data_IF_552020751524
#
_entry.id   IF_552020751524
#
_cell.length_a   1.000
_cell.length_b   1.000
_cell.length_c   1.000
_cell.angle_alpha   90.00
_cell.angle_beta   90.00
_cell.angle_gamma   90.00
#
_symmetry.space_group_name_H-M   'P 1'
#
loop_
_entity.id
_entity.type
_entity.pdbx_description
1 polymer ?
2 non-polymer ?
#
# COMPACT_ATOMS: atom_id res chain seq x y z
N UNK A 1 -4.28 9.74 5.86
CA UNK A 1 -4.94 9.04 4.74
C UNK A 1 -5.24 7.59 5.12
N UNK A 2 -6.42 7.14 4.79
CA UNK A 2 -6.81 5.75 5.12
C UNK A 2 -7.15 4.97 3.87
N UNK A 3 -6.55 3.81 3.73
CA UNK A 3 -6.82 2.97 2.53
C UNK A 3 -7.53 1.68 2.92
N UNK A 4 -8.45 1.27 2.08
CA UNK A 4 -9.21 0.03 2.35
C UNK A 4 -8.87 -1.03 1.31
N UNK A 5 -8.32 -2.13 1.77
CA UNK A 5 -8.00 -3.21 0.82
C UNK A 5 -9.24 -4.03 0.51
N UNK A 6 -9.65 -3.97 -0.72
CA UNK A 6 -10.88 -4.72 -1.12
C UNK A 6 -12.05 -3.76 -1.29
N UNK A 7 -12.95 -4.11 -2.16
CA UNK A 7 -14.11 -3.23 -2.40
C UNK A 7 -15.23 -3.52 -1.40
N UNK A 8 -16.32 -2.81 -1.54
CA UNK A 8 -17.46 -3.00 -0.60
C UNK A 8 -18.62 -3.76 -1.26
N UNK A 9 -18.31 -4.62 -2.20
CA UNK A 9 -19.40 -5.38 -2.87
C UNK A 9 -18.84 -6.54 -3.70
N UNK A 10 -17.57 -6.49 -3.98
CA UNK A 10 -16.96 -7.59 -4.79
C UNK A 10 -15.91 -7.03 -5.75
N UNK A 11 -14.75 -6.76 -5.24
CA UNK A 11 -13.67 -6.21 -6.11
C UNK A 11 -12.37 -6.08 -5.32
N UNK A 12 -11.30 -6.58 -5.87
CA UNK A 12 -9.99 -6.48 -5.16
C UNK A 12 -9.17 -5.32 -5.70
N UNK A 13 -9.22 -4.21 -5.02
CA UNK A 13 -8.44 -3.05 -5.50
C UNK A 13 -7.97 -2.17 -4.35
N UNK A 14 -6.91 -1.45 -4.58
CA UNK A 14 -6.43 -0.53 -3.54
C UNK A 14 -7.32 0.69 -3.57
N UNK A 15 -8.13 0.84 -2.56
CA UNK A 15 -9.08 1.97 -2.54
C UNK A 15 -8.76 2.98 -1.40
N UNK A 16 -8.27 4.21 -1.72
CA UNK A 16 -8.00 4.69 -3.09
C UNK A 16 -6.86 3.91 -3.75
N UNK A 17 -6.59 4.21 -4.99
CA UNK A 17 -5.49 3.51 -5.70
C UNK A 17 -4.20 4.32 -5.62
N UNK A 18 -4.28 5.55 -6.06
CA UNK A 18 -3.08 6.42 -6.01
C UNK A 18 -3.43 7.79 -5.42
N UNK A 19 -2.51 8.37 -4.69
CA UNK A 19 -2.82 9.69 -4.07
C UNK A 19 -1.55 10.34 -3.53
N UNK A 20 -1.53 11.65 -3.56
CA UNK A 20 -0.34 12.37 -3.05
C UNK A 20 -0.52 12.75 -1.58
N UNK A 21 0.59 12.95 -0.91
CA UNK A 21 0.51 13.33 0.53
C UNK A 21 1.67 14.24 0.91
N UNK A 22 1.52 14.91 2.02
CA UNK A 22 2.61 15.83 2.47
C UNK A 22 3.72 15.05 3.15
N UNK A 23 4.93 15.49 2.96
CA UNK A 23 6.07 14.78 3.60
C UNK A 23 5.99 14.87 5.12
N UNK A 24 5.11 14.10 5.70
CA UNK A 24 4.96 14.12 7.18
C UNK A 24 3.58 13.61 7.57
N UNK A 25 2.93 12.97 6.63
CA UNK A 25 1.57 12.44 6.90
C UNK A 25 1.61 10.94 7.16
N UNK A 26 0.63 10.45 7.86
CA UNK A 26 0.59 9.00 8.16
C UNK A 26 -0.29 8.27 7.15
N UNK A 27 0.13 7.08 6.77
CA UNK A 27 -0.67 6.27 5.80
C UNK A 27 -1.04 4.94 6.43
N UNK A 28 -2.29 4.79 6.78
CA UNK A 28 -2.73 3.53 7.43
C UNK A 28 -3.53 2.64 6.50
N UNK A 29 -3.01 1.46 6.25
CA UNK A 29 -3.75 0.52 5.37
C UNK A 29 -4.75 -0.26 6.22
N UNK A 30 -5.94 -0.46 5.70
CA UNK A 30 -6.97 -1.19 6.48
C UNK A 30 -7.63 -2.29 5.67
N UNK A 31 -7.82 -3.43 6.29
CA UNK A 31 -8.47 -4.56 5.58
C UNK A 31 -9.98 -4.39 5.59
N UNK A 32 -10.56 -4.21 4.42
CA UNK A 32 -12.04 -4.01 4.38
C UNK A 32 -12.77 -5.30 4.01
N UNK A 33 -12.13 -6.13 3.22
CA UNK A 33 -12.79 -7.41 2.82
C UNK A 33 -12.07 -8.05 1.64
N UNK A 34 -11.46 -9.18 1.88
CA UNK A 34 -10.73 -9.87 0.77
C UNK A 34 -9.41 -10.45 1.28
N UNK A 35 -9.19 -10.36 2.57
CA UNK A 35 -7.93 -10.90 3.12
C UNK A 35 -7.77 -12.38 2.70
N UNK A 36 -6.55 -12.91 2.81
CA UNK A 36 -5.37 -12.16 3.29
C UNK A 36 -4.79 -11.24 2.22
N UNK A 37 -4.25 -10.12 2.66
CA UNK A 37 -3.65 -9.15 1.69
C UNK A 37 -2.14 -9.07 1.88
N UNK A 38 -1.49 -8.37 1.00
CA UNK A 38 -0.01 -8.22 1.12
C UNK A 38 0.44 -6.91 0.50
N UNK A 39 1.46 -6.32 1.07
CA UNK A 39 1.95 -5.03 0.53
C UNK A 39 3.48 -5.01 0.42
N UNK A 40 3.96 -4.74 -0.76
CA UNK A 40 5.42 -4.68 -0.97
C UNK A 40 5.76 -3.54 -1.92
N UNK A 41 7.01 -3.12 -1.91
CA UNK A 41 7.42 -1.99 -2.80
C UNK A 41 8.37 -2.45 -3.90
N UNK A 42 8.03 -2.13 -5.12
CA UNK A 42 8.90 -2.52 -6.24
C UNK A 42 10.20 -1.73 -6.20
N UNK A 43 11.27 -2.41 -5.91
CA UNK A 43 12.58 -1.71 -5.83
C UNK A 43 13.06 -1.25 -7.22
N UNK A 44 12.13 -1.06 -8.12
CA UNK A 44 12.51 -0.62 -9.50
C UNK A 44 12.05 0.81 -9.78
N UNK A 45 11.15 1.31 -8.96
CA UNK A 45 10.65 2.69 -9.16
C UNK A 45 10.65 3.46 -7.85
N UNK A 46 11.36 2.95 -6.89
CA UNK A 46 11.44 3.63 -5.58
C UNK A 46 12.71 4.53 -5.56
N UNK A 47 12.66 5.70 -4.91
CA UNK A 47 13.82 6.59 -4.88
C UNK A 47 15.09 5.86 -4.45
N UNK A 48 16.21 6.34 -4.92
CA UNK A 48 17.50 5.69 -4.56
C UNK A 48 17.99 6.18 -3.21
N UNK A 49 17.16 6.02 -2.21
CA UNK A 49 17.56 6.47 -0.85
C UNK A 49 16.61 5.88 0.19
N UNK A 50 15.37 5.74 -0.19
CA UNK A 50 14.37 5.18 0.76
C UNK A 50 14.25 3.67 0.57
N UNK A 51 15.02 2.94 1.34
CA UNK A 51 14.97 1.46 1.21
C UNK A 51 13.53 0.97 1.14
N UNK A 52 13.31 -0.03 0.34
CA UNK A 52 11.94 -0.56 0.19
C UNK A 52 11.71 -1.76 1.10
N UNK A 53 12.76 -2.21 1.73
CA UNK A 53 12.62 -3.38 2.64
C UNK A 53 12.03 -2.97 3.99
N UNK A 54 12.14 -1.71 4.30
CA UNK A 54 11.60 -1.24 5.60
C UNK A 54 10.12 -0.87 5.50
N UNK A 55 9.71 -0.37 4.36
CA UNK A 55 8.29 0.02 4.21
C UNK A 55 7.44 -1.13 3.65
N UNK A 56 8.09 -2.19 3.24
CA UNK A 56 7.33 -3.34 2.69
C UNK A 56 6.75 -4.20 3.81
N UNK A 57 6.00 -5.20 3.42
CA UNK A 57 5.38 -6.10 4.43
C UNK A 57 5.44 -7.56 3.97
N UNK A 58 6.63 -8.15 4.01
CA UNK A 58 6.81 -9.53 3.58
C UNK A 58 6.00 -10.50 4.44
N UNK A 59 5.35 -9.98 5.44
CA UNK A 59 4.53 -10.85 6.32
C UNK A 59 3.05 -10.76 5.95
N UNK A 60 2.54 -11.82 5.38
CA UNK A 60 1.11 -11.82 4.99
C UNK A 60 0.22 -11.47 6.18
N UNK A 61 -1.05 -11.29 5.93
CA UNK A 61 -1.97 -10.95 7.04
C UNK A 61 -3.40 -11.40 6.74
N UNK A 62 -4.00 -12.08 7.69
CA UNK A 62 -5.40 -12.57 7.49
C UNK A 62 -6.29 -12.13 8.64
N UNK A 63 -6.04 -10.95 9.15
CA UNK A 63 -6.87 -10.45 10.29
C UNK A 63 -7.95 -9.48 9.79
N UNK A 64 -9.17 -9.75 10.15
CA UNK A 64 -10.28 -8.86 9.71
C UNK A 64 -10.23 -7.54 10.47
N UNK A 65 -10.07 -6.47 9.75
CA UNK A 65 -10.01 -5.14 10.42
C UNK A 65 -8.56 -4.76 10.74
N UNK A 66 -7.68 -5.72 10.65
CA UNK A 66 -6.26 -5.43 10.95
C UNK A 66 -5.76 -4.27 10.10
N UNK A 67 -4.80 -3.55 10.61
CA UNK A 67 -4.27 -2.39 9.85
C UNK A 67 -2.77 -2.21 10.09
N UNK A 68 -2.14 -1.43 9.24
CA UNK A 68 -0.68 -1.18 9.40
C UNK A 68 -0.42 0.30 9.19
N UNK A 69 0.80 0.74 9.43
CA UNK A 69 1.10 2.19 9.25
C UNK A 69 2.39 2.40 8.47
N UNK A 70 2.47 3.53 7.82
CA UNK A 70 3.66 3.86 7.03
C UNK A 70 3.75 5.37 6.88
N UNK A 71 4.92 5.91 7.08
CA UNK A 71 5.07 7.38 6.96
C UNK A 71 6.28 7.74 6.11
N UNK A 72 6.03 8.00 4.86
CA UNK A 72 7.14 8.36 3.95
C UNK A 72 7.53 9.82 4.16
N UNK A 73 8.69 10.19 3.71
CA UNK A 73 9.13 11.59 3.90
C UNK A 73 10.08 12.06 2.79
N UNK A 74 9.83 11.61 1.58
CA UNK A 74 10.71 12.03 0.45
C UNK A 74 9.88 12.42 -0.77
N UNK A 75 9.78 13.70 -1.01
CA UNK A 75 8.98 14.15 -2.18
C UNK A 75 9.35 13.35 -3.42
N UNK A 76 8.44 12.51 -3.84
CA UNK A 76 8.72 11.68 -5.04
C UNK A 76 7.57 10.70 -5.28
N UNK A 77 7.91 9.51 -5.71
CA UNK A 77 6.85 8.50 -5.96
C UNK A 77 7.32 7.10 -5.57
N UNK A 78 6.42 6.35 -4.98
CA UNK A 78 6.76 4.97 -4.57
C UNK A 78 5.69 4.01 -5.08
N UNK A 79 6.11 2.98 -5.78
CA UNK A 79 5.11 2.00 -6.32
C UNK A 79 5.00 0.75 -5.44
N UNK A 80 3.79 0.50 -4.96
CA UNK A 80 3.56 -0.72 -4.13
C UNK A 80 2.37 -1.50 -4.67
N UNK A 81 2.23 -2.72 -4.22
CA UNK A 81 1.10 -3.55 -4.73
C UNK A 81 0.95 -4.85 -3.95
N UNK A 82 0.00 -5.65 -4.36
CA UNK A 82 -0.24 -6.95 -3.69
C UNK A 82 0.25 -8.10 -4.57
N UNK A 83 1.13 -8.91 -4.04
CA UNK A 83 1.66 -10.04 -4.85
C UNK A 83 0.59 -11.13 -5.13
N UNK A 84 -0.18 -11.50 -4.11
CA UNK A 84 -1.19 -12.55 -4.28
C UNK A 84 -2.34 -12.11 -5.19
N UNK A 85 -2.81 -10.90 -5.00
CA UNK A 85 -3.94 -10.43 -5.85
C UNK A 85 -3.44 -9.66 -7.07
N UNK A 86 -2.20 -9.88 -7.42
CA UNK A 86 -1.66 -9.17 -8.61
C UNK A 86 -2.30 -9.69 -9.89
N UNK A 87 -2.97 -10.80 -9.78
CA UNK A 87 -3.63 -11.38 -10.99
C UNK A 87 -4.86 -10.56 -11.38
N UNK A 88 -5.39 -9.83 -10.44
CA UNK A 88 -6.59 -9.01 -10.74
C UNK A 88 -6.18 -7.60 -11.16
N UNK A 89 -5.13 -7.11 -10.56
CA UNK A 89 -4.65 -5.73 -10.90
C UNK A 89 -4.56 -4.87 -9.64
N UNK A 90 -4.33 -5.51 -8.53
CA UNK A 90 -4.22 -4.75 -7.26
C UNK A 90 -2.86 -4.06 -7.15
N UNK A 91 -2.85 -2.75 -7.31
CA UNK A 91 -1.56 -2.00 -7.20
C UNK A 91 -1.72 -0.77 -6.32
N UNK A 92 -0.63 -0.10 -6.05
CA UNK A 92 -0.72 1.11 -5.17
C UNK A 92 0.38 2.13 -5.51
N UNK A 93 0.08 3.40 -5.30
CA UNK A 93 1.09 4.44 -5.60
C UNK A 93 0.90 5.67 -4.71
N UNK A 94 1.99 6.26 -4.27
CA UNK A 94 1.87 7.48 -3.40
C UNK A 94 2.86 8.55 -3.84
N UNK A 95 2.34 9.73 -4.08
CA UNK A 95 3.22 10.85 -4.51
C UNK A 95 3.46 11.82 -3.35
N UNK A 96 4.58 11.70 -2.71
CA UNK A 96 4.85 12.61 -1.56
C UNK A 96 5.34 13.96 -2.05
N UNK A 97 5.11 14.98 -1.26
CA UNK A 97 5.55 16.34 -1.65
C UNK A 97 6.29 17.02 -0.50
X LIG B 1 -4.26 -8.12 -1.61
#
# INVERSE_FOLDING_TARGET
AEVKLGSDDGGLVFSPSSFTVAAGEKITFKNNAGFPHNIVFDEDEVPAGVNAEKISQPEYLNGAGETYEVTLTEKGTYKFYCEPHAGAGMKGEVTVN
CU CU
#
